data_IF_993697021960
#
_entry.id   IF_993697021960
#
_cell.length_a   1.000
_cell.length_b   1.000
_cell.length_c   1.000
_cell.angle_alpha   90.00
_cell.angle_beta   90.00
_cell.angle_gamma   90.00
#
_symmetry.space_group_name_H-M   'P 1'
#
loop_
_entity.id
_entity.type
_entity.pdbx_description
1 polymer ?
#
# COMPACT_ATOMS: atom_id res chain seq x y z
N UNK A 1 13.24 14.72 2.55
CA UNK A 1 11.45 13.77 2.51
C UNK A 1 11.59 12.43 2.07
N UNK A 2 10.99 11.46 2.82
CA UNK A 2 10.40 10.30 2.25
C UNK A 2 9.63 10.29 1.56
N UNK A 3 9.88 9.77 0.23
CA UNK A 3 8.30 9.21 -0.83
C UNK A 3 8.08 8.16 -0.75
N UNK A 4 6.90 7.47 -1.15
CA UNK A 4 6.09 6.43 -0.91
C UNK A 4 7.36 5.22 -2.42
N UNK A 5 7.86 5.70 -2.75
CA UNK A 5 9.16 5.01 -3.88
C UNK A 5 10.37 4.85 -3.48
N UNK A 6 10.87 6.71 -2.83
CA UNK A 6 11.77 5.81 -1.80
C UNK A 6 11.71 4.64 -0.46
N UNK A 7 10.54 4.81 0.27
CA UNK A 7 10.45 4.36 1.44
C UNK A 7 10.39 2.50 0.83
N UNK A 8 10.03 1.97 -0.34
CA UNK A 8 10.09 0.86 -0.93
C UNK A 8 11.38 0.68 -1.12
N UNK A 9 12.03 1.30 -2.05
CA UNK A 9 13.41 1.19 -2.67
C UNK A 9 14.38 0.67 -1.13
N UNK A 10 13.93 1.78 0.02
CA UNK A 10 14.79 1.59 1.06
C UNK A 10 14.41 0.70 2.10
N UNK A 11 13.41 0.14 2.00
CA UNK A 11 12.87 -1.19 2.35
C UNK A 11 13.78 -2.59 1.89
N UNK A 12 13.14 -2.66 0.70
CA UNK A 12 13.55 -3.68 0.04
C UNK A 12 15.45 -4.08 -0.19
N UNK A 13 16.28 -2.92 -0.18
CA UNK A 13 17.33 -2.45 -0.23
C UNK A 13 17.65 -3.25 0.92
N UNK A 14 17.36 -2.36 2.39
CA UNK A 14 17.82 -2.98 3.55
C UNK A 14 17.55 -4.18 3.67
N UNK A 15 16.40 -4.61 3.47
CA UNK A 15 15.99 -5.67 4.51
C UNK A 15 15.37 -6.80 2.94
N UNK A 16 16.43 -7.26 2.13
CA UNK A 16 16.02 -8.34 0.93
C UNK A 16 15.35 -9.43 1.68
N UNK A 17 14.28 -9.53 0.90
CA UNK A 17 12.83 -10.99 1.03
C UNK A 17 12.79 -11.96 -0.30
N UNK A 18 12.23 -12.97 0.00
CA UNK A 18 11.60 -13.88 -1.45
C UNK A 18 10.84 -13.47 -1.28
N UNK A 19 9.41 -12.72 -0.78
CA UNK A 19 8.34 -12.35 -0.08
C UNK A 19 8.22 -10.81 0.43
N UNK A 20 7.17 -9.78 -0.42
CA UNK A 20 7.39 -8.41 0.16
C UNK A 20 5.70 -8.02 0.21
N UNK A 21 4.81 -7.33 1.44
CA UNK A 21 3.86 -7.21 1.53
C UNK A 21 4.04 -5.42 1.63
N UNK A 22 3.46 -4.92 1.02
CA UNK A 22 2.73 -3.18 1.15
C UNK A 22 1.66 -2.93 1.59
N UNK A 23 1.72 -2.24 2.52
CA UNK A 23 0.30 -1.93 3.45
C UNK A 23 0.29 -0.72 3.29
N UNK A 24 -0.82 -0.20 3.18
CA UNK A 24 -1.14 1.26 3.10
C UNK A 24 -2.22 1.27 4.41
N UNK A 25 -2.02 2.09 5.32
CA UNK A 25 -2.46 2.65 6.60
C UNK A 25 -2.64 3.86 6.97
N UNK A 26 -3.93 4.82 6.52
CA UNK A 26 -4.36 5.99 6.74
C UNK A 26 -5.97 6.10 6.27
N UNK A 27 -6.33 7.13 6.44
CA UNK A 27 -7.84 7.86 5.25
C UNK A 27 -7.57 7.34 3.90
N UNK A 28 -8.64 6.35 3.60
CA UNK A 28 -8.97 6.16 2.07
C UNK A 28 -9.85 7.33 1.43
N UNK A 29 -9.66 7.24 0.17
CA UNK A 29 -10.71 8.13 -0.50
C UNK A 29 -11.52 7.87 -1.59
N UNK A 30 -10.97 6.22 -2.11
CA UNK A 30 -11.32 5.42 -3.42
C UNK A 30 -10.48 5.77 -4.35
N UNK A 31 -11.40 6.60 -5.53
CA UNK A 31 -10.44 6.97 -6.81
C UNK A 31 -9.82 8.25 -7.10
N UNK A 32 -9.90 9.40 -5.95
CA UNK A 32 -9.16 10.42 -5.39
C UNK A 32 -7.69 9.82 -5.14
N UNK A 33 -7.65 8.92 -4.48
CA UNK A 33 -6.46 8.55 -3.58
C UNK A 33 -6.50 7.67 -2.22
N UNK A 34 -5.62 8.25 -1.71
CA UNK A 34 -5.08 7.58 -0.21
C UNK A 34 -4.56 8.85 0.87
N UNK A 35 -4.63 8.80 1.89
CA UNK A 35 -3.60 8.91 2.75
C UNK A 35 -3.50 10.81 3.04
N UNK A 36 -4.85 11.30 3.31
CA UNK A 36 -4.89 12.77 3.23
C UNK A 36 -3.86 13.09 4.47
N UNK A 37 -2.71 14.17 4.09
CA UNK A 37 -2.71 14.80 5.55
C UNK A 37 -3.37 15.94 5.77
N UNK A 38 -3.49 15.73 6.71
CA UNK A 38 -4.74 17.19 7.29
C UNK A 38 -4.01 18.29 8.14
N UNK A 39 -2.74 18.03 8.12
CA UNK A 39 -1.80 19.11 8.37
C UNK A 39 -1.57 20.16 7.57
N UNK A 40 -1.31 19.64 6.01
CA UNK A 40 -0.78 20.28 4.99
C UNK A 40 -2.27 20.41 3.94
N UNK A 41 -2.46 21.37 3.72
CA UNK A 41 -3.47 22.41 3.02
C UNK A 41 -2.87 22.08 1.61
N UNK A 42 -3.55 21.40 0.25
CA UNK A 42 -3.18 21.46 -0.93
C UNK A 42 -2.93 23.26 -1.32
N UNK A 43 -2.46 23.86 -2.39
CA UNK A 43 -2.32 25.00 -2.86
C UNK A 43 -3.72 25.60 -3.04
N UNK A 44 -4.79 24.68 -3.32
CA UNK A 44 -6.18 25.37 -3.19
C UNK A 44 -7.13 24.91 -2.26
N UNK A 45 -6.65 24.74 -1.03
CA UNK A 45 -7.80 24.51 0.04
C UNK A 45 -8.07 23.18 0.53
N UNK A 46 -8.01 22.37 -0.24
CA UNK A 46 -7.79 20.98 -0.05
C UNK A 46 -6.86 20.47 0.74
N UNK A 47 -7.19 19.13 1.49
CA UNK A 47 -5.59 18.60 2.17
C UNK A 47 -5.14 17.13 1.15
N UNK A 48 -3.95 17.59 1.38
CA UNK A 48 -3.01 16.99 0.13
C UNK A 48 -3.07 15.25 0.55
N UNK A 49 -3.04 14.71 -0.60
CA UNK A 49 -3.73 13.37 -0.95
C UNK A 49 -2.80 12.56 -2.02
N UNK A 50 -1.85 11.36 -1.64
CA UNK A 50 -1.52 10.08 -2.45
C UNK A 50 -2.36 9.56 -3.90
N UNK A 51 -2.40 10.66 -4.90
CA UNK A 51 -3.46 10.29 -5.89
C UNK A 51 -3.00 8.73 -6.87
N UNK A 52 -3.79 8.33 -7.12
CA UNK A 52 -3.67 7.19 -7.59
C UNK A 52 -2.77 6.69 -8.84
N UNK A 53 -2.60 8.07 -9.57
CA UNK A 53 -1.74 8.43 -10.61
C UNK A 53 0.01 8.47 -9.68
N UNK A 54 0.16 9.34 -8.55
CA UNK A 54 1.55 8.95 -7.96
C UNK A 54 1.97 7.80 -7.33
N UNK A 55 0.92 7.26 -7.07
CA UNK A 55 0.64 5.75 -6.13
C UNK A 55 1.33 4.69 -7.68
N UNK A 56 0.66 4.72 -8.75
CA UNK A 56 0.98 3.88 -9.97
C UNK A 56 2.27 4.27 -10.09
N UNK A 57 3.05 5.62 -10.47
CA UNK A 57 4.25 6.34 -10.81
C UNK A 57 4.95 5.68 -9.58
N UNK A 58 5.08 6.06 -8.01
CA UNK A 58 6.11 5.21 -7.16
C UNK A 58 6.29 4.05 -6.89
N UNK A 59 5.10 3.14 -7.03
CA UNK A 59 5.38 1.89 -7.08
C UNK A 59 6.50 1.43 -8.52
N UNK A 60 6.01 1.80 -10.00
CA UNK A 60 5.99 1.95 -10.88
C UNK A 60 7.78 2.00 -10.62
N UNK A 61 8.26 2.74 -10.22
CA UNK A 61 9.48 3.92 -10.31
C UNK A 61 10.71 3.08 -9.11
N UNK A 62 9.46 2.10 -8.23
CA UNK A 62 10.67 1.60 -6.84
C UNK A 62 10.98 -0.10 -7.26
N UNK A 63 9.47 -0.56 -7.90
CA UNK A 63 9.61 -1.98 -8.51
C UNK A 63 11.07 -1.54 -9.64
N UNK A 64 10.82 -1.11 -10.46
CA UNK A 64 12.06 -1.09 -11.99
C UNK A 64 13.35 -0.52 -10.97
N UNK A 65 13.49 0.20 -9.80
CA UNK A 65 14.92 0.47 -9.10
C UNK A 65 15.65 -0.66 -8.72
N UNK A 66 14.55 -1.63 -7.61
CA UNK A 66 14.69 -2.67 -7.03
C UNK A 66 14.87 -4.06 -7.44
N UNK A 67 14.25 -4.12 -8.77
CA UNK A 67 14.24 -5.57 -9.29
C UNK A 67 13.11 -6.08 -8.64
N UNK A 68 12.11 -6.03 -8.30
CA UNK A 68 10.72 -6.71 -8.12
C UNK A 68 10.01 -6.65 -8.58
N UNK A 69 9.29 -7.79 -9.06
CA UNK A 69 8.49 -7.97 -10.59
C UNK A 69 7.17 -7.46 -9.61
N UNK A 70 6.51 -8.22 -8.80
CA UNK A 70 5.26 -7.58 -7.73
C UNK A 70 5.44 -8.00 -6.74
N UNK A 71 4.78 -7.31 -5.57
CA UNK A 71 4.46 -7.37 -4.02
C UNK A 71 3.93 -8.86 -3.70
N UNK A 72 3.66 -9.49 -2.77
CA UNK A 72 3.05 -10.96 -2.90
C UNK A 72 1.56 -10.08 -2.46
N UNK A 73 1.25 -9.33 -1.65
CA UNK A 73 0.38 -9.28 -0.73
C UNK A 73 0.13 -7.10 -0.82
N UNK A 74 -0.79 -6.53 -1.74
CA UNK A 74 -0.72 -5.20 -1.27
C UNK A 74 -2.15 -5.40 -0.29
N UNK A 75 -1.84 -4.35 0.74
CA UNK A 75 -3.19 -4.04 1.58
C UNK A 75 -3.22 -2.93 1.48
N UNK A 76 -4.86 -2.38 1.50
CA UNK A 76 -5.46 -0.87 2.30
C UNK A 76 -5.56 -1.23 3.32
N UNK A 77 -5.34 -0.92 4.91
CA UNK A 77 -6.07 -0.86 6.00
C UNK A 77 -6.72 0.84 5.82
N UNK A 78 -7.49 0.81 4.82
CA UNK A 78 -8.07 1.98 4.60
C UNK A 78 -9.61 2.19 4.16
N UNK A 79 -10.58 3.12 4.45
CA UNK A 79 -11.90 3.40 3.74
C UNK A 79 -11.85 3.25 2.54
N UNK A 80 -13.07 2.57 1.55
CA UNK A 80 -13.32 2.78 0.46
C UNK A 80 -12.48 2.28 -0.75
N UNK A 81 -11.26 1.69 -0.56
CA UNK A 81 -9.74 0.98 -0.61
C UNK A 81 -10.49 -0.35 -2.05
N UNK A 82 -11.31 -1.06 -1.81
CA UNK A 82 -11.85 -1.43 -2.66
C UNK A 82 -12.52 -1.69 -3.85
N UNK A 83 -12.52 -0.15 -4.31
CA UNK A 83 -12.66 0.20 -5.74
C UNK A 83 -11.94 0.22 -6.81
N UNK A 84 -13.18 -0.82 -8.13
CA UNK A 84 -11.78 -0.92 -8.94
C UNK A 84 -11.18 -0.10 -9.95
N UNK A 85 -11.21 1.54 -9.59
CA UNK A 85 -10.16 2.30 -10.07
C UNK A 85 -8.86 2.10 -9.55
N UNK A 86 -8.36 1.85 -7.86
CA UNK A 86 -7.32 1.33 -7.40
C UNK A 86 -6.75 -0.21 -7.59
N UNK A 87 -8.31 -1.07 -7.50
CA UNK A 87 -8.06 -2.31 -8.15
C UNK A 87 -7.41 -2.48 -9.29
N UNK A 88 -7.98 -1.85 -10.49
CA UNK A 88 -7.18 -1.28 -11.79
C UNK A 88 -5.54 -1.23 -11.79
N UNK A 89 -5.11 0.25 -10.85
CA UNK A 89 -3.79 0.32 -10.74
C UNK A 89 -2.87 -0.99 -10.49
N UNK A 90 -3.36 -1.83 -8.94
CA UNK A 90 -2.74 -2.24 -8.29
C UNK A 90 -2.63 -3.70 -8.80
N UNK A 91 -3.50 -4.36 -9.71
CA UNK A 91 -3.10 -5.62 -10.09
C UNK A 91 -1.78 -5.47 -11.18
N UNK A 92 -1.22 -4.67 -10.90
CA UNK A 92 -0.12 -4.46 -12.07
C UNK A 92 1.26 -4.61 -10.81
N UNK A 93 0.88 -4.41 -9.97
CA UNK A 93 2.06 -4.33 -8.95
C UNK A 93 1.71 -5.31 -7.82
N UNK A 94 0.62 -6.21 -7.42
CA UNK A 94 0.52 -6.80 -6.67
C UNK A 94 -0.01 -8.38 -7.38
N UNK A 95 0.37 -9.48 -6.52
CA UNK A 95 -0.28 -10.98 -6.39
C UNK A 95 -1.67 -10.98 -6.07
N UNK A 96 -1.53 -10.64 -4.77
CA UNK A 96 -3.12 -10.51 -3.86
C UNK A 96 -3.06 -8.74 -3.17
N UNK A 97 -4.72 -8.58 -3.93
CA UNK A 97 -5.16 -7.46 -3.06
C UNK A 97 -5.98 -7.51 -2.10
N UNK A 98 -6.24 -6.52 -1.03
CA UNK A 98 -6.66 -6.59 0.27
C UNK A 98 -7.39 -4.87 0.76
N UNK A 99 -8.29 -4.63 0.79
CA UNK A 99 -8.84 -3.60 1.10
C UNK A 99 -10.41 -3.50 1.53
N UNK A 100 -11.14 -2.48 1.85
CA UNK A 100 -12.47 -2.21 2.32
C UNK A 100 -13.36 -1.91 0.72
N UNK A 101 -14.56 -2.11 0.61
CA UNK A 101 -15.24 -1.50 -0.17
C UNK A 101 -16.23 -0.33 0.69
N UNK A 102 -16.19 -0.36 1.99
CA UNK A 102 -16.71 0.80 2.53
C UNK A 102 -16.08 1.23 3.67
N UNK A 103 -16.42 2.02 4.52
CA UNK A 103 -15.15 2.57 6.04
C UNK A 103 -14.85 1.33 6.73
N UNK A 104 -13.65 1.60 7.34
CA UNK A 104 -12.82 0.61 8.23
C UNK A 104 -13.03 1.17 9.48
N UNK A 105 -13.04 0.90 10.58
CA UNK A 105 -12.59 1.00 11.84
C UNK A 105 -11.54 1.66 12.42
N UNK A 106 -11.05 2.79 13.19
CA UNK A 106 -10.62 3.40 13.21
C UNK A 106 -9.04 2.60 14.12
N UNK A 107 -9.68 2.25 14.47
CA UNK A 107 -8.24 0.99 15.23
C UNK A 107 -7.41 0.09 13.97
N UNK A 108 -7.96 -0.07 12.59
CA UNK A 108 -7.57 -0.85 11.64
C UNK A 108 -7.34 -2.17 11.50
N UNK A 109 -6.73 -2.90 11.30
CA UNK A 109 -6.12 -4.35 11.31
C UNK A 109 -5.70 -4.86 12.75
N UNK A 110 -6.25 -6.00 12.81
CA UNK A 110 -6.08 -6.74 13.95
C UNK A 110 -4.23 -7.52 13.00
N UNK A 111 -3.66 -6.56 12.92
CA UNK A 111 -1.88 -7.07 12.56
C UNK A 111 -1.33 -7.85 13.68
N UNK A 112 -1.53 -8.00 14.91
CA UNK A 112 -1.03 -9.45 15.90
C UNK A 112 -1.58 -10.56 14.79
N UNK A 113 -2.51 -11.14 14.67
CA UNK A 113 -3.18 -11.93 13.99
C UNK A 113 -2.44 -12.28 12.55
N UNK A 114 -2.63 -11.06 11.41
CA UNK A 114 -2.18 -11.24 10.59
C UNK A 114 -0.46 -11.21 10.29
N UNK A 115 0.11 -10.77 11.13
CA UNK A 115 1.57 -10.34 10.92
C UNK A 115 2.08 -12.23 11.47
N UNK A 116 1.56 -12.62 12.19
CA UNK A 116 1.25 -14.28 12.67
C UNK A 116 0.98 -15.51 11.25
N UNK A 117 0.04 -14.85 11.04
CA UNK A 117 -0.04 -15.77 9.36
C UNK A 117 1.20 -15.66 8.21
N UNK A 118 1.38 -14.45 8.39
CA UNK A 118 2.37 -13.85 7.09
C UNK A 118 3.90 -14.31 7.63
N UNK A 119 4.31 -14.43 8.91
CA UNK A 119 5.60 -15.22 9.21
C UNK A 119 5.35 -16.61 9.23
N UNK A 120 4.38 -17.32 9.31
CA UNK A 120 4.15 -18.90 9.52
C UNK A 120 4.09 -19.50 8.21
N UNK A 121 3.53 -18.39 6.94
CA UNK A 121 3.53 -19.08 5.39
C UNK A 121 4.85 -19.22 4.92
N UNK A 122 5.71 -18.79 5.51
CA UNK A 122 7.60 -19.16 5.22
C UNK A 122 8.09 -20.40 5.85
N UNK A 123 7.25 -21.22 6.79
CA UNK A 123 7.81 -22.41 7.16
C UNK A 123 6.70 -23.43 6.68
N UNK A 124 7.39 -24.56 6.01
CA UNK A 124 6.68 -25.59 5.52
C UNK A 124 5.49 -26.03 6.05
N UNK A 125 4.17 -26.62 6.11
CA UNK A 125 3.25 -26.98 6.74
C UNK A 125 3.41 -28.38 5.99
N UNK A 126 4.41 -29.26 7.06
CA UNK A 126 4.23 -30.52 7.22
C UNK A 126 3.32 -31.30 7.67
#
# INVERSE_FOLDING_TARGET
MISLSGFIQWAITNYPADKYALIFGNHGGAWPGFGTDETSPEVDGNDDLLTLEEIDSAILEATQKTGINKFDLIGFDACLQADIQTLHIMKQYGKIYVGSEETEPGIGWQYDQILTYLRFASIPID
#
